data_IF_953741841689
#
_entry.id   IF_953741841689
#
_cell.length_a   1.000
_cell.length_b   1.000
_cell.length_c   1.000
_cell.angle_alpha   90.00
_cell.angle_beta   90.00
_cell.angle_gamma   90.00
#
_symmetry.space_group_name_H-M   'P 1'
#
loop_
_entity.id
_entity.type
_entity.pdbx_description
1 polymer ?
#
# COMPACT_ATOMS: atom_id res chain seq x y z
N UNK A 1 4.79 19.41 -26.96
CA UNK A 1 4.08 19.00 -26.42
C UNK A 1 5.24 17.92 -25.51
N UNK A 2 5.32 18.50 -24.09
CA UNK A 2 6.10 17.63 -23.05
C UNK A 2 5.40 17.23 -22.03
N UNK A 3 4.82 16.06 -22.31
CA UNK A 3 4.03 15.45 -21.64
C UNK A 3 5.19 13.86 -21.33
N UNK A 4 4.90 13.09 -20.19
CA UNK A 4 5.23 11.90 -19.19
C UNK A 4 6.72 11.85 -18.73
N UNK A 5 7.25 13.17 -18.19
CA UNK A 5 8.60 13.20 -17.79
C UNK A 5 8.55 12.99 -16.20
N UNK A 6 7.15 13.94 -15.67
CA UNK A 6 7.12 14.23 -14.46
C UNK A 6 6.57 13.21 -13.48
N UNK A 7 6.01 11.93 -14.29
CA UNK A 7 5.14 11.23 -13.59
C UNK A 7 5.89 9.82 -13.14
N UNK A 8 7.04 9.50 -13.54
CA UNK A 8 8.06 8.47 -13.68
C UNK A 8 8.85 8.87 -12.27
N UNK A 9 9.15 10.36 -12.25
CA UNK A 9 9.87 10.44 -11.14
C UNK A 9 9.17 10.96 -9.45
N UNK A 10 7.92 11.04 -9.91
CA UNK A 10 7.07 11.24 -8.36
C UNK A 10 6.70 9.65 -8.28
N UNK A 11 6.85 8.41 -8.85
CA UNK A 11 5.89 7.25 -8.06
C UNK A 11 7.79 6.60 -8.15
N UNK A 12 8.70 6.92 -8.89
CA UNK A 12 10.36 6.30 -8.24
C UNK A 12 10.15 7.42 -6.80
N UNK A 13 9.98 8.25 -6.67
CA UNK A 13 10.93 9.37 -5.48
C UNK A 13 9.55 8.61 -4.50
N UNK A 14 8.46 8.14 -4.49
CA UNK A 14 7.65 7.51 -3.37
C UNK A 14 7.67 6.34 -2.70
N UNK A 15 8.54 5.48 -3.65
CA UNK A 15 8.83 4.16 -3.99
C UNK A 15 10.10 4.26 -2.67
N UNK A 16 10.82 5.14 -3.18
CA UNK A 16 12.70 5.54 -2.24
C UNK A 16 11.46 6.04 -1.03
N UNK A 17 10.88 6.75 -0.89
CA UNK A 17 10.36 7.48 0.50
C UNK A 17 9.95 6.44 1.03
N UNK A 18 9.32 5.51 0.76
CA UNK A 18 8.53 4.45 1.36
C UNK A 18 9.32 3.10 1.90
N UNK A 19 10.47 2.95 0.80
CA UNK A 19 11.83 2.22 1.52
C UNK A 19 12.54 3.50 2.40
N UNK A 20 12.57 3.94 2.85
CA UNK A 20 13.72 4.62 3.85
C UNK A 20 12.55 5.45 4.94
N UNK A 21 11.19 5.41 4.94
CA UNK A 21 10.61 5.02 6.33
C UNK A 21 9.61 4.00 6.42
N UNK A 22 9.70 2.89 7.28
CA UNK A 22 8.85 2.00 7.21
C UNK A 22 7.77 2.38 8.02
N UNK A 23 7.69 3.36 8.70
CA UNK A 23 6.42 3.94 9.35
C UNK A 23 5.47 5.02 8.66
N UNK A 24 6.06 5.34 7.83
CA UNK A 24 5.61 6.19 6.50
C UNK A 24 4.74 4.94 5.62
N UNK A 25 5.48 3.55 5.48
CA UNK A 25 4.86 2.12 5.29
C UNK A 25 3.69 1.99 5.58
N UNK A 26 3.77 1.79 7.06
CA UNK A 26 2.51 1.46 7.67
C UNK A 26 1.28 2.48 7.84
N UNK A 27 2.02 3.13 7.80
CA UNK A 27 0.47 4.50 7.83
C UNK A 27 -0.39 4.46 6.33
N UNK A 28 0.34 3.99 5.51
CA UNK A 28 0.11 4.79 4.20
C UNK A 28 -0.78 3.02 3.81
N UNK A 29 -0.39 2.06 4.44
CA UNK A 29 -0.86 1.32 4.51
C UNK A 29 -2.26 0.74 5.15
N UNK A 30 -2.28 1.12 6.48
CA UNK A 30 -3.65 1.52 7.05
C UNK A 30 -4.59 2.40 6.38
N UNK A 31 -4.49 3.37 5.52
CA UNK A 31 -5.09 4.73 4.59
C UNK A 31 -5.35 3.63 3.74
N UNK A 32 -4.59 2.92 2.85
CA UNK A 32 -5.06 2.03 2.06
C UNK A 32 -5.85 1.25 2.38
N UNK A 33 -5.89 0.38 3.72
CA UNK A 33 -6.82 -0.39 3.98
C UNK A 33 -7.95 0.37 4.20
N UNK A 34 -8.34 1.58 4.60
CA UNK A 34 -9.73 2.05 5.18
C UNK A 34 -10.46 2.30 4.01
N UNK A 35 -9.43 2.35 2.90
CA UNK A 35 -10.25 3.22 1.74
C UNK A 35 -10.77 1.96 0.77
N UNK A 36 -10.80 0.51 1.12
CA UNK A 36 -11.63 -0.53 0.25
C UNK A 36 -12.19 -0.39 1.35
N UNK A 37 -13.22 0.11 1.88
CA UNK A 37 -14.29 -0.44 3.09
C UNK A 37 -15.46 1.00 2.41
N UNK A 38 -14.79 1.86 1.63
CA UNK A 38 -16.07 2.23 0.57
C UNK A 38 -15.50 2.35 -0.65
N UNK A 39 -17.06 2.33 -1.63
CA UNK A 39 -16.66 1.75 -2.77
C UNK A 39 -16.13 3.17 -4.00
N UNK A 40 -16.16 4.22 -2.93
CA UNK A 40 -15.63 5.14 -3.83
C UNK A 40 -14.70 5.66 -3.85
N UNK A 41 -13.53 4.90 -2.52
CA UNK A 41 -11.95 4.91 -2.64
C UNK A 41 -11.51 3.72 -2.56
N UNK A 42 -12.18 2.49 -3.47
CA UNK A 42 -11.74 1.37 -3.49
C UNK A 42 -10.38 1.52 -4.57
N UNK A 43 -10.41 1.90 -5.55
CA UNK A 43 -9.83 2.32 -6.66
C UNK A 43 -8.36 2.70 -6.10
N UNK A 44 -8.32 3.92 -5.29
CA UNK A 44 -7.26 4.08 -4.80
C UNK A 44 -6.47 3.83 -3.53
N UNK A 45 -7.33 2.94 -2.93
CA UNK A 45 -6.65 2.08 -2.16
C UNK A 45 -6.07 0.51 -2.45
N UNK A 46 -6.33 0.14 -3.69
CA UNK A 46 -5.83 -1.05 -4.43
C UNK A 46 -4.45 -0.34 -4.92
N UNK A 47 -4.38 0.75 -5.88
CA UNK A 47 -3.24 1.32 -6.36
C UNK A 47 -2.11 1.57 -5.25
N UNK A 48 -2.48 2.17 -4.26
CA UNK A 48 -1.70 2.39 -2.89
C UNK A 48 -1.18 0.86 -2.36
N UNK A 49 -2.14 -0.08 -2.08
CA UNK A 49 -1.53 -1.32 -2.36
C UNK A 49 -0.29 -1.76 -3.21
N UNK A 50 -0.51 -1.52 -4.41
CA UNK A 50 0.45 -1.93 -5.94
C UNK A 50 1.59 -1.26 -5.73
N UNK A 51 1.63 0.10 -5.01
CA UNK A 51 2.67 1.28 -5.03
C UNK A 51 3.34 0.38 -3.58
N UNK A 52 2.92 -0.17 -2.78
CA UNK A 52 3.64 -0.87 -1.59
C UNK A 52 4.21 -1.70 -1.55
N UNK A 53 3.32 -2.89 -2.30
CA UNK A 53 3.91 -4.54 -3.15
C UNK A 53 5.00 -3.83 -3.82
N UNK A 54 5.07 -3.08 -4.65
CA UNK A 54 6.44 -2.31 -5.36
C UNK A 54 7.60 -2.22 -4.93
N UNK A 55 7.32 -1.41 -3.53
CA UNK A 55 8.42 -1.12 -3.23
C UNK A 55 8.40 -1.48 -1.88
N UNK A 56 7.92 -3.18 -1.55
CA UNK A 56 8.75 -4.04 -0.30
C UNK A 56 9.07 -5.36 -1.23
N UNK A 57 8.45 -5.28 -2.74
CA UNK A 57 8.17 -6.64 -3.45
C UNK A 57 7.08 -7.43 -2.71
N UNK A 58 6.61 -7.40 -1.69
CA UNK A 58 5.52 -8.07 -1.19
C UNK A 58 5.31 -7.73 -0.32
N UNK A 59 3.61 -7.75 -0.04
CA UNK A 59 3.04 -7.07 1.73
C UNK A 59 3.66 -7.40 3.02
N UNK A 60 3.96 -9.11 2.70
CA UNK A 60 4.53 -9.65 3.91
C UNK A 60 5.79 -8.72 4.26
N UNK A 61 6.77 -8.46 3.68
CA UNK A 61 8.24 -8.22 3.61
C UNK A 61 7.73 -6.74 4.56
N UNK A 62 6.92 -5.83 3.66
CA UNK A 62 6.05 -4.76 4.20
C UNK A 62 5.73 -4.78 6.08
N UNK A 63 4.93 -5.80 5.98
CA UNK A 63 4.46 -6.08 7.55
C UNK A 63 5.51 -6.57 8.42
N UNK A 64 6.53 -7.32 8.05
CA UNK A 64 7.66 -7.55 8.70
C UNK A 64 8.50 -6.12 9.31
N UNK A 65 8.79 -5.37 7.99
CA UNK A 65 9.89 -4.14 8.14
C UNK A 65 9.09 -2.88 8.67
N UNK A 66 7.69 -3.06 8.75
CA UNK A 66 6.90 -2.18 9.89
C UNK A 66 6.06 -2.59 10.84
N UNK A 67 6.92 -3.80 11.41
CA UNK A 67 6.43 -4.57 12.57
C UNK A 67 5.14 -3.83 13.12
N UNK A 68 3.70 -4.56 11.72
CA UNK A 68 2.55 -4.47 12.07
C UNK A 68 2.30 -5.99 12.35
N UNK A 69 2.70 -6.05 13.75
CA UNK A 69 2.75 -7.52 14.32
C UNK A 69 0.71 -7.77 14.76
N UNK A 70 0.04 -6.20 14.60
CA UNK A 70 -1.56 -6.89 14.45
C UNK A 70 -2.31 -6.96 13.40
N UNK A 71 -1.72 -7.04 12.51
CA UNK A 71 -2.44 -7.08 11.13
C UNK A 71 -1.74 -8.62 10.27
N UNK A 72 -2.57 -8.80 10.28
CA UNK A 72 -2.50 -10.58 9.45
C UNK A 72 -1.22 -10.64 8.29
N UNK A 73 -0.45 -11.55 7.89
CA UNK A 73 0.18 -11.58 6.54
C UNK A 73 -0.73 -12.07 5.77
N UNK A 74 -1.15 -10.84 5.03
CA UNK A 74 -1.90 -11.47 3.92
C UNK A 74 -0.50 -11.10 1.85
N UNK A 75 -0.68 -12.28 1.34
CA UNK A 75 -0.32 -12.46 0.34
C UNK A 75 -0.59 -11.51 -1.07
N UNK A 76 -1.97 -11.12 -0.87
CA UNK A 76 -2.27 -10.35 -2.00
C UNK A 76 -3.26 -8.99 -1.32
N UNK A 77 -3.53 -7.91 -2.47
CA UNK A 77 -4.67 -7.11 -1.36
C UNK A 77 -6.07 -7.61 -1.75
N UNK A 78 -6.43 -8.72 -2.69
CA UNK A 78 -7.36 -9.35 -2.42
C UNK A 78 -8.08 -9.55 -1.66
N UNK A 79 -7.09 -10.73 -0.82
CA UNK A 79 -6.91 -11.73 0.97
C UNK A 79 -7.08 -10.61 1.68
N UNK A 80 -7.07 -9.25 1.79
CA UNK A 80 -6.64 -8.17 2.61
C UNK A 80 -8.36 -8.13 2.68
N UNK A 81 -8.78 -7.61 1.45
CA UNK A 81 -10.07 -6.35 1.52
C UNK A 81 -11.55 -7.52 1.68
N UNK A 82 -11.02 -9.30 1.39
CA UNK A 82 -12.27 -10.01 2.03
C UNK A 82 -12.12 -10.18 3.73
N UNK A 83 -11.02 -10.00 3.75
CA UNK A 83 -10.92 -9.66 5.47
C UNK A 83 -11.14 -8.53 6.19
N UNK A 84 -10.83 -7.69 5.83
CA UNK A 84 -11.27 -5.80 5.94
C UNK A 84 -12.76 -5.92 6.06
N UNK A 85 -13.59 -6.34 4.81
CA UNK A 85 -14.98 -6.29 5.09
C UNK A 85 -15.91 -7.57 5.96
N UNK A 86 -14.74 -8.38 6.70
CA UNK A 86 -15.73 -9.24 7.77
C UNK A 86 -15.35 -8.33 9.03
N UNK A 87 -14.20 -7.64 9.31
CA UNK A 87 -13.77 -7.00 10.47
C UNK A 87 -14.08 -5.54 10.87
N UNK A 88 -14.51 -5.01 10.39
CA UNK A 88 -15.40 -3.58 10.31
C UNK A 88 -16.45 -3.49 10.39
#
# INVERSE_FOLDING_TARGET
>A
MKAFLRDVSHHESLLRELKADPKLAAEYFKLAIQALATEEDVAGGLRALTTLQEAFESLKNLASEARLNDIPAFETAAEYRDWSLQHI
#
